data_IF_746564228361
#
_entry.id   IF_746564228361
#
_cell.length_a   1.000
_cell.length_b   1.000
_cell.length_c   1.000
_cell.angle_alpha   90.00
_cell.angle_beta   90.00
_cell.angle_gamma   90.00
#
_symmetry.space_group_name_H-M   'P 1'
#
loop_
_entity.id
_entity.type
_entity.pdbx_description
1 polymer ?
#
# COMPACT_ATOMS: atom_id res chain seq x y z
N UNK A 1 -21.53 -31.90 -17.60
CA UNK A 1 -20.04 -30.98 -17.69
C UNK A 1 -20.36 -30.33 -16.29
N UNK A 2 -18.83 -30.20 -15.45
CA UNK A 2 -19.17 -29.73 -14.26
C UNK A 2 -18.73 -28.30 -15.00
N UNK A 3 -19.42 -26.92 -14.32
CA UNK A 3 -19.31 -25.95 -14.75
C UNK A 3 -18.33 -25.30 -13.74
N UNK A 4 -17.24 -25.32 -13.65
CA UNK A 4 -15.74 -24.65 -13.27
C UNK A 4 -16.28 -23.02 -13.25
N UNK A 5 -17.15 -22.90 -11.37
CA UNK A 5 -17.52 -21.60 -11.21
C UNK A 5 -15.66 -21.27 -10.98
N UNK A 6 -15.44 -20.41 -11.55
CA UNK A 6 -14.21 -19.48 -11.72
C UNK A 6 -14.64 -18.27 -11.09
N UNK A 7 -13.76 -18.78 -9.48
CA UNK A 7 -13.81 -17.63 -8.01
C UNK A 7 -13.33 -16.31 -8.84
N UNK A 8 -14.68 -15.11 -8.89
CA UNK A 8 -14.17 -13.83 -9.87
C UNK A 8 -13.29 -13.90 -8.30
N UNK A 9 -12.42 -12.75 -9.01
CA UNK A 9 -11.51 -12.46 -8.00
C UNK A 9 -11.71 -10.31 -7.47
N UNK A 10 -10.78 -10.84 -6.52
CA UNK A 10 -11.33 -9.54 -4.95
C UNK A 10 -11.25 -7.98 -6.22
N UNK A 11 -10.24 -8.12 -7.03
CA UNK A 11 -10.05 -6.72 -8.04
C UNK A 11 -11.40 -7.04 -9.33
N UNK A 12 -11.70 -7.79 -9.83
CA UNK A 12 -12.97 -8.03 -10.46
C UNK A 12 -14.30 -7.86 -9.84
N UNK A 13 -14.45 -8.01 -8.37
CA UNK A 13 -15.48 -7.66 -8.07
C UNK A 13 -15.89 -5.89 -7.67
N UNK A 14 -14.53 -5.60 -7.26
CA UNK A 14 -14.28 -3.75 -7.12
C UNK A 14 -13.99 -3.50 -8.45
N UNK A 15 -13.94 -3.68 -9.50
CA UNK A 15 -14.16 -3.16 -10.83
C UNK A 15 -15.05 -2.14 -10.93
N UNK A 16 -16.15 -2.21 -10.94
CA UNK A 16 -17.37 -1.54 -11.25
C UNK A 16 -17.35 -0.30 -9.80
N UNK A 17 -16.69 -0.14 -9.11
CA UNK A 17 -16.57 0.78 -7.97
C UNK A 17 -15.65 1.44 -8.46
N UNK A 18 -14.47 0.97 -8.79
CA UNK A 18 -13.48 1.79 -8.99
C UNK A 18 -13.92 2.71 -10.62
N UNK A 19 -14.16 2.18 -11.51
CA UNK A 19 -14.59 2.73 -13.09
C UNK A 19 -15.74 4.02 -12.64
N UNK A 20 -16.22 3.50 -11.48
CA UNK A 20 -17.35 4.75 -11.41
C UNK A 20 -16.69 5.94 -10.42
N UNK A 21 -15.55 5.41 -9.44
CA UNK A 21 -14.91 6.60 -8.71
C UNK A 21 -13.96 7.46 -10.09
N UNK A 22 -13.10 6.76 -11.07
CA UNK A 22 -12.40 7.63 -11.82
C UNK A 22 -13.51 8.69 -12.98
N UNK A 23 -14.69 7.70 -13.15
CA UNK A 23 -15.55 8.67 -14.18
C UNK A 23 -16.22 9.69 -13.05
N UNK A 24 -16.01 9.72 -11.88
CA UNK A 24 -16.58 10.98 -10.89
C UNK A 24 -17.73 10.45 -10.49
N UNK A 25 -18.23 9.47 -10.90
CA UNK A 25 -19.96 8.87 -10.93
C UNK A 25 -20.04 8.65 -8.75
N UNK A 26 -20.00 9.29 -7.83
CA UNK A 26 -19.31 9.23 -6.82
C UNK A 26 -20.82 8.96 -5.96
N UNK A 27 -22.11 9.05 -6.47
CA UNK A 27 -23.22 8.72 -5.76
C UNK A 27 -23.42 7.20 -6.39
N UNK A 28 -23.08 6.49 -7.25
CA UNK A 28 -23.25 5.64 -7.94
C UNK A 28 -22.05 4.42 -6.95
N UNK A 29 -20.54 5.20 -7.21
CA UNK A 29 -19.60 4.18 -6.51
C UNK A 29 -19.75 4.15 -5.08
N UNK A 30 -20.90 4.66 -4.16
CA UNK A 30 -21.43 4.86 -2.99
C UNK A 30 -21.87 3.75 -2.96
N UNK A 31 -23.07 3.49 -3.62
CA UNK A 31 -24.45 2.69 -3.90
C UNK A 31 -23.61 1.26 -4.13
N UNK A 32 -22.68 1.33 -5.15
CA UNK A 32 -22.36 -0.42 -5.22
C UNK A 32 -21.09 -0.64 -4.06
N UNK A 33 -20.17 0.23 -3.61
CA UNK A 33 -19.25 -0.27 -2.91
C UNK A 33 -20.38 -1.08 -1.13
N UNK A 34 -21.30 -0.06 -0.65
CA UNK A 34 -22.38 -0.34 0.38
C UNK A 34 -22.95 -1.87 -0.47
N UNK A 35 -23.13 -2.31 -1.44
CA UNK A 35 -24.04 -3.26 -2.04
C UNK A 35 -22.74 -4.76 -1.67
N UNK A 36 -21.71 -4.13 -1.83
CA UNK A 36 -20.31 -4.96 -2.27
C UNK A 36 -20.55 -6.20 -0.68
N UNK A 37 -21.49 -7.48 -0.57
CA UNK A 37 -20.84 -8.05 0.61
C UNK A 37 -19.19 -8.37 0.57
N UNK A 38 -18.39 -8.24 -0.06
CA UNK A 38 -17.23 -9.20 -0.37
C UNK A 38 -16.21 -7.94 0.43
N UNK A 39 -16.42 -6.42 0.51
CA UNK A 39 -15.55 -5.69 1.17
C UNK A 39 -16.25 -5.59 2.82
N UNK A 40 -17.58 -6.06 2.68
CA UNK A 40 -17.98 -5.87 4.38
C UNK A 40 -17.92 -7.19 5.27
N UNK A 41 -16.74 -7.84 4.73
CA UNK A 41 -16.69 -8.74 5.34
C UNK A 41 -16.26 -8.78 6.50
N UNK A 42 -15.69 -9.18 7.42
CA UNK A 42 -14.85 -8.59 9.16
C UNK A 42 -13.33 -8.27 8.26
N UNK A 43 -13.01 -9.16 7.77
CA UNK A 43 -11.19 -9.50 7.39
C UNK A 43 -11.46 -8.37 5.72
N UNK A 44 -12.05 -7.63 5.70
CA UNK A 44 -12.06 -6.64 4.82
C UNK A 44 -12.64 -5.28 5.25
N UNK A 45 -13.04 -5.27 6.33
CA UNK A 45 -13.21 -3.85 7.38
C UNK A 45 -12.55 -2.33 6.93
N UNK A 46 -11.08 -3.30 7.37
CA UNK A 46 -10.52 -1.99 6.81
C UNK A 46 -10.36 -0.90 5.23
N UNK A 47 -10.21 -2.12 4.55
CA UNK A 47 -10.39 -1.40 3.12
C UNK A 47 -11.79 -0.82 2.86
N UNK A 48 -12.99 -1.30 3.77
CA UNK A 48 -14.50 -0.64 3.71
C UNK A 48 -14.10 0.35 4.42
N UNK A 49 -13.61 0.88 5.48
CA UNK A 49 -13.22 2.30 6.11
C UNK A 49 -12.66 3.11 5.39
N UNK A 50 -11.54 2.05 4.54
CA UNK A 50 -10.93 3.20 3.72
C UNK A 50 -11.61 4.02 2.48
N UNK A 51 -11.81 2.97 1.76
CA UNK A 51 -12.51 3.29 0.30
C UNK A 51 -13.92 4.06 0.82
N UNK A 52 -14.76 4.24 2.08
CA UNK A 52 -15.82 5.29 2.31
C UNK A 52 -15.27 6.46 2.72
N UNK A 53 -13.48 6.63 3.85
CA UNK A 53 -13.41 7.56 4.18
C UNK A 53 -12.91 8.46 2.53
N UNK A 54 -12.23 7.39 1.76
CA UNK A 54 -11.50 8.68 0.24
C UNK A 54 -12.94 8.86 -0.14
N UNK A 55 -13.79 8.35 -0.28
CA UNK A 55 -15.39 8.61 -1.16
C UNK A 55 -16.01 9.58 -0.94
N UNK A 56 -16.21 10.19 0.95
CA UNK A 56 -16.31 10.94 1.42
C UNK A 56 -15.68 12.37 1.11
N UNK A 57 -14.43 12.11 1.18
CA UNK A 57 -13.51 12.83 0.89
C UNK A 57 -13.13 13.72 -0.41
N UNK A 58 -13.81 12.89 -1.59
CA UNK A 58 -14.29 12.61 -2.84
C UNK A 58 -15.53 14.27 -2.67
N UNK A 59 -16.48 13.40 -2.30
CA UNK A 59 -17.87 14.22 -2.16
C UNK A 59 -17.48 15.49 -1.18
N UNK A 60 -16.46 15.96 -0.40
CA UNK A 60 -16.35 17.16 0.06
C UNK A 60 -17.15 16.73 1.50
N UNK A 61 -17.86 15.69 2.17
CA UNK A 61 -18.17 15.56 3.15
C UNK A 61 -17.24 15.07 3.96
N UNK A 62 -16.42 15.80 4.59
CA UNK A 62 -15.38 15.75 5.61
C UNK A 62 -15.43 15.51 6.84
N UNK A 63 -16.96 15.47 7.66
CA UNK A 63 -16.74 14.96 8.61
C UNK A 63 -16.93 13.30 8.67
N UNK A 64 -18.05 12.60 7.59
CA UNK A 64 -17.90 11.77 7.11
C UNK A 64 -17.38 10.72 7.12
N UNK A 65 -16.19 11.68 6.14
CA UNK A 65 -14.61 11.03 5.68
C UNK A 65 -13.97 10.50 6.76
N UNK A 66 -14.07 11.74 8.21
CA UNK A 66 -13.30 11.65 9.25
C UNK A 66 -13.80 10.66 10.47
N UNK A 67 -14.80 10.40 10.42
CA UNK A 67 -15.99 9.43 10.81
C UNK A 67 -15.64 7.99 10.24
N UNK A 68 -15.45 7.63 9.10
CA UNK A 68 -14.86 6.15 8.37
C UNK A 68 -13.65 6.04 8.99
N UNK A 69 -12.50 7.46 8.02
CA UNK A 69 -11.23 7.07 8.58
C UNK A 69 -10.65 6.40 9.96
N UNK A 70 -11.60 7.54 11.02
CA UNK A 70 -11.29 7.52 12.55
C UNK A 70 -11.58 5.82 12.71
N UNK A 71 -12.64 5.35 12.17
CA UNK A 71 -12.40 3.75 12.49
C UNK A 71 -11.67 2.78 11.87
N UNK A 72 -11.25 3.39 10.54
CA UNK A 72 -9.91 2.76 10.09
C UNK A 72 -9.17 2.60 11.32
N UNK A 73 -8.52 3.79 11.48
CA UNK A 73 -7.00 4.11 12.64
C UNK A 73 -7.67 3.35 14.13
N UNK A 74 -8.48 3.33 14.78
CA UNK A 74 -8.86 2.16 15.84
C UNK A 74 -8.99 0.72 15.30
N UNK A 75 -9.49 0.44 14.43
CA UNK A 75 -9.00 -0.55 13.46
C UNK A 75 -7.82 -1.16 13.54
N UNK A 76 -6.90 -0.48 12.98
CA UNK A 76 -5.62 -0.82 12.96
C UNK A 76 -4.77 -0.81 14.07
N UNK A 77 -4.90 0.27 14.86
CA UNK A 77 -4.64 0.00 16.55
C UNK A 77 -5.21 -1.00 17.98
N UNK A 78 -6.51 -1.60 17.27
CA UNK A 78 -6.86 -2.87 17.58
C UNK A 78 -6.23 -4.13 16.95
N UNK A 79 -6.16 -4.33 16.08
CA UNK A 79 -6.57 -5.93 15.43
C UNK A 79 -4.69 -5.70 15.34
N UNK A 80 -3.41 -5.01 15.10
CA UNK A 80 -2.55 -5.11 15.29
C UNK A 80 -1.77 -5.74 16.84
N UNK A 81 -2.66 -5.59 17.88
CA UNK A 81 -2.28 -6.37 19.27
C UNK A 81 -2.69 -7.65 19.28
N UNK A 82 -3.69 -8.73 17.93
CA UNK A 82 -3.92 -9.67 18.30
C UNK A 82 -3.27 -10.35 16.75
N UNK A 83 -2.43 -9.94 16.39
CA UNK A 83 -1.86 -10.65 15.13
C UNK A 83 -1.14 -11.93 15.22
N UNK A 84 -1.31 -12.70 16.81
CA UNK A 84 -0.74 -14.39 16.46
C UNK A 84 -1.86 -15.43 15.76
N UNK A 85 -2.81 -14.07 15.99
CA UNK A 85 -3.62 -15.43 15.01
C UNK A 85 -3.85 -15.05 13.17
N UNK A 86 -3.49 -14.06 13.15
CA UNK A 86 -3.36 -13.57 11.93
C UNK A 86 -1.98 -14.70 10.77
N UNK A 87 -1.01 -15.24 11.79
CA UNK A 87 0.04 -15.77 10.99
C UNK A 87 -0.56 -17.22 10.84
N UNK A 88 -1.46 -17.62 11.70
CA UNK A 88 -2.11 -19.35 10.97
C UNK A 88 -3.11 -19.10 9.78
N UNK A 89 -3.70 -17.46 9.86
CA UNK A 89 -4.66 -17.46 8.87
C UNK A 89 -3.94 -17.97 7.43
N UNK A 90 -2.73 -16.99 7.76
CA UNK A 90 -1.86 -16.32 6.48
C UNK A 90 -1.00 -18.02 5.91
N UNK A 91 -0.69 -18.95 6.83
CA UNK A 91 -0.63 -20.56 6.47
C UNK A 91 -1.25 -21.43 5.98
N UNK A 92 -2.81 -20.75 5.59
CA UNK A 92 -3.89 -21.48 4.60
C UNK A 92 -4.05 -20.72 3.20
N UNK A 93 -4.48 -19.40 3.17
CA UNK A 93 -4.94 -18.93 2.17
C UNK A 93 -5.05 -17.26 2.69
N UNK A 94 -3.75 -16.28 2.36
CA UNK A 94 -3.64 -15.25 2.81
C UNK A 94 -4.90 -14.56 2.57
N UNK A 95 -5.97 -14.74 1.47
CA UNK A 95 -7.17 -13.53 1.31
C UNK A 95 -8.30 -14.39 2.47
N UNK A 96 -8.28 -15.27 3.06
CA UNK A 96 -8.88 -15.66 4.08
C UNK A 96 -8.30 -14.62 5.84
N UNK A 97 -7.32 -14.08 5.36
CA UNK A 97 -6.75 -13.27 6.75
C UNK A 97 -7.27 -11.98 7.01
N UNK A 98 -7.00 -11.49 7.99
CA UNK A 98 -7.79 -10.45 8.30
C UNK A 98 -6.78 -9.38 7.12
N UNK A 99 -7.22 -7.90 6.78
CA UNK A 99 -6.54 -6.69 5.84
C UNK A 99 -6.22 -6.20 7.30
N UNK A 100 -4.80 -6.31 7.23
CA UNK A 100 -3.97 -4.90 8.04
C UNK A 100 -3.65 -3.80 7.38
N UNK A 101 -4.00 -3.49 6.07
CA UNK A 101 -3.30 -1.61 5.27
C UNK A 101 -1.62 -2.84 4.99
N UNK A 102 -1.74 -1.93 3.64
CA UNK A 102 -0.30 -1.49 3.17
C UNK A 102 0.69 -0.90 4.37
N UNK A 103 1.84 -0.88 4.03
CA UNK A 103 2.59 0.02 5.02
C UNK A 103 2.56 1.92 4.52
N UNK A 104 2.21 2.21 3.29
CA UNK A 104 1.94 3.40 3.08
C UNK A 104 0.50 4.06 3.38
N UNK A 105 -0.66 2.73 3.05
CA UNK A 105 -2.19 3.12 3.34
C UNK A 105 -2.13 3.82 4.68
N UNK A 106 -1.67 3.72 6.09
CA UNK A 106 -1.76 3.92 7.24
C UNK A 106 -1.16 5.80 7.14
N UNK A 107 -0.31 6.18 6.32
CA UNK A 107 -0.22 7.56 6.60
C UNK A 107 -0.77 8.33 5.30
N UNK A 108 -1.47 7.83 4.84
CA UNK A 108 -2.19 8.13 3.42
C UNK A 108 -3.50 8.73 4.30
N UNK A 109 -4.04 7.60 5.38
CA UNK A 109 -5.12 8.17 5.80
C UNK A 109 -5.06 9.14 7.03
N UNK A 110 -4.03 9.46 7.54
CA UNK A 110 -3.41 10.64 8.35
C UNK A 110 -3.53 12.15 7.19
N UNK A 111 -2.86 11.69 6.40
CA UNK A 111 -3.40 13.14 5.70
C UNK A 111 -4.20 13.28 4.69
N UNK A 112 -5.26 12.46 4.93
CA UNK A 112 -6.64 13.20 4.30
C UNK A 112 -7.09 13.33 5.63
N UNK A 113 -7.10 12.95 6.48
CA UNK A 113 -7.92 13.16 8.20
C UNK A 113 -7.27 14.63 8.23
N UNK A 114 -5.75 14.64 8.23
CA UNK A 114 -5.10 16.32 8.47
C UNK A 114 -6.25 17.16 7.62
N UNK A 115 -6.11 17.19 5.98
CA UNK A 115 -7.04 17.79 5.82
C UNK A 115 -8.22 18.37 5.57
N UNK A 116 -9.10 16.93 5.86
CA UNK A 116 -10.65 17.14 5.88
C UNK A 116 -10.74 17.85 7.48
N UNK A 117 -9.78 18.20 8.11
CA UNK A 117 -9.77 18.72 9.76
C UNK A 117 -9.68 20.07 9.24
N UNK A 118 -8.43 20.50 8.60
CA UNK A 118 -8.25 21.69 8.01
C UNK A 118 -9.75 22.78 7.24
N UNK A 119 -9.99 21.75 5.98
CA UNK A 119 -11.58 22.24 5.37
C UNK A 119 -12.71 22.07 6.69
N UNK A 120 -12.93 22.12 7.66
CA UNK A 120 -13.71 22.24 8.08
C UNK A 120 -13.75 23.08 9.96
N UNK A 121 -12.31 23.83 9.57
CA UNK A 121 -11.57 24.74 10.23
C UNK A 121 -11.33 24.31 12.13
N UNK A 122 -11.20 22.66 11.70
CA UNK A 122 -10.61 22.27 13.41
C UNK A 122 -9.20 21.97 13.01
N UNK A 123 -8.50 23.21 13.26
CA UNK A 123 -7.07 22.92 13.30
C UNK A 123 -6.36 22.15 14.53
N UNK A 124 -7.05 22.40 15.84
CA UNK A 124 -6.51 21.63 16.61
C UNK A 124 -6.77 19.98 16.60
N UNK A 125 -7.62 19.56 15.84
CA UNK A 125 -7.87 18.30 15.24
C UNK A 125 -6.85 17.76 14.20
N UNK A 126 -6.41 18.37 13.29
CA UNK A 126 -5.22 18.60 12.16
C UNK A 126 -4.17 17.96 12.87
N UNK A 127 -3.79 19.16 14.06
CA UNK A 127 -3.00 19.25 15.14
C UNK A 127 -2.42 17.56 15.31
N UNK A 128 -3.39 16.92 16.33
CA UNK A 128 -3.78 15.64 16.21
C UNK A 128 -3.03 14.88 15.47
N UNK A 129 -3.51 14.57 13.94
CA UNK A 129 -2.87 13.90 13.24
C UNK A 129 -2.12 14.03 12.39
N UNK A 130 -1.10 15.33 12.69
CA UNK A 130 0.19 15.55 12.66
C UNK A 130 1.14 14.68 13.92
N UNK A 131 0.77 14.94 14.99
CA UNK A 131 1.26 13.96 15.93
C UNK A 131 1.32 12.62 15.95
N UNK A 132 -0.18 12.29 15.19
CA UNK A 132 -0.27 10.44 14.83
C UNK A 132 0.90 10.16 13.89
N UNK A 133 1.00 10.71 12.45
CA UNK A 133 2.21 10.48 11.78
C UNK A 133 3.55 10.30 12.43
N UNK A 134 3.99 11.23 13.70
CA UNK A 134 5.10 11.00 14.19
C UNK A 134 5.18 9.64 14.86
N UNK A 135 3.75 9.22 15.58
CA UNK A 135 3.67 7.70 15.92
C UNK A 135 3.89 6.24 15.31
N UNK A 136 2.95 7.27 13.87
CA UNK A 136 2.91 5.92 12.94
C UNK A 136 4.41 5.84 11.78
N UNK A 137 5.11 6.73 11.93
CA UNK A 137 7.02 6.75 11.45
C UNK A 137 7.52 5.67 12.55
N UNK A 138 7.45 6.11 14.09
CA UNK A 138 8.14 5.36 15.57
C UNK A 138 7.82 3.65 15.18
N UNK A 139 6.45 3.39 15.20
CA UNK A 139 5.76 2.27 15.25
C UNK A 139 6.71 1.57 13.68
N UNK A 140 6.43 1.70 12.56
CA UNK A 140 6.86 1.48 11.66
C UNK A 140 8.33 0.89 11.94
N UNK A 141 9.24 2.40 11.68
CA UNK A 141 10.41 2.00 11.91
C UNK A 141 11.51 0.93 13.45
N UNK A 142 10.29 0.88 14.28
CA UNK A 142 10.46 -0.37 15.66
C UNK A 142 9.88 -1.42 15.00
N UNK A 143 9.26 -1.61 14.21
CA UNK A 143 8.80 -2.57 13.12
C UNK A 143 9.84 -3.29 12.25
N UNK A 144 10.65 -2.45 11.57
CA UNK A 144 11.77 -2.87 10.80
C UNK A 144 13.23 -2.75 10.88
N UNK A 145 12.86 -2.61 12.89
CA UNK A 145 14.45 -2.44 13.46
C UNK A 145 15.02 -1.69 12.90
N UNK A 146 14.56 -0.29 12.81
CA UNK A 146 15.60 0.78 12.01
C UNK A 146 16.31 0.35 10.89
N UNK A 147 16.18 -0.19 9.98
CA UNK A 147 16.57 -0.41 8.86
C UNK A 147 16.12 0.06 7.94
N UNK A 148 17.55 1.12 7.27
CA UNK A 148 17.51 1.87 6.86
C UNK A 148 17.16 1.77 5.11
N UNK A 149 17.27 0.66 4.98
CA UNK A 149 17.20 -0.38 4.07
C UNK A 149 15.19 -0.33 3.28
N UNK A 150 14.27 -0.18 4.49
CA UNK A 150 13.01 -0.73 4.05
C UNK A 150 12.31 1.06 4.53
N UNK A 151 10.94 1.02 3.80
CA UNK A 151 10.08 1.81 3.67
C UNK A 151 9.79 2.30 5.32
N UNK A 152 10.66 2.26 6.18
CA UNK A 152 10.69 2.74 7.65
C UNK A 152 9.84 4.32 7.89
N UNK A 153 9.95 4.99 7.09
CA UNK A 153 9.40 6.55 7.32
C UNK A 153 8.80 7.18 5.94
N UNK A 154 7.67 7.95 6.20
CA UNK A 154 7.10 8.52 5.06
C UNK A 154 7.62 9.91 4.89
N UNK A 155 8.10 10.29 3.96
CA UNK A 155 9.00 11.57 4.11
C UNK A 155 7.49 12.81 3.30
N UNK A 156 6.73 12.21 2.69
CA UNK A 156 5.64 12.86 2.33
C UNK A 156 4.51 13.57 3.52
N UNK A 157 4.64 12.51 4.31
CA UNK A 157 3.43 12.67 5.34
C UNK A 157 4.43 13.24 6.83
N UNK A 158 5.37 13.60 6.54
CA UNK A 158 6.53 14.10 7.81
C UNK A 158 6.28 15.58 6.78
N UNK A 159 6.46 15.84 5.39
CA UNK A 159 6.34 17.23 4.99
C UNK A 159 5.14 17.47 5.51
N UNK A 160 3.51 17.06 5.00
CA UNK A 160 2.22 17.51 5.30
C UNK A 160 2.14 17.67 6.88
N UNK A 161 2.94 16.90 7.57
CA UNK A 161 3.12 17.08 9.11
C UNK A 161 3.33 18.87 9.63
N UNK A 162 4.20 18.93 9.05
CA UNK A 162 5.03 20.54 8.90
C UNK A 162 3.62 21.46 8.38
N UNK A 163 3.62 20.97 7.28
CA UNK A 163 2.36 22.12 7.14
C UNK A 163 1.27 22.26 8.03
N UNK A 164 0.78 21.12 8.65
CA UNK A 164 -0.41 21.02 9.18
C UNK A 164 0.18 21.75 10.70
N UNK A 165 0.96 21.62 10.90
CA UNK A 165 1.98 22.48 12.56
C UNK A 165 1.86 24.18 12.29
N UNK A 166 2.29 24.42 10.83
CA UNK A 166 2.09 25.38 10.59
C UNK A 166 0.79 25.91 10.28
N UNK A 167 -0.17 25.54 9.85
CA UNK A 167 -1.56 25.99 9.70
C UNK A 167 -1.95 26.18 11.11
N UNK A 168 -1.11 25.39 12.24
CA UNK A 168 -2.16 25.95 13.14
C UNK A 168 -0.76 27.03 14.25
N UNK A 169 -0.25 27.47 13.54
CA UNK A 169 0.98 28.46 14.04
C UNK A 169 1.69 27.87 14.57
N UNK A 170 2.18 26.37 14.62
CA UNK A 170 3.23 26.07 15.11
C UNK A 170 4.82 25.76 14.74
N UNK A 171 5.57 27.03 14.63
CA UNK A 171 6.43 27.47 13.40
C UNK A 171 7.39 26.22 14.11
N UNK A 172 8.10 25.85 15.08
CA UNK A 172 8.80 25.05 15.81
C UNK A 172 8.70 23.63 15.68
N UNK A 173 7.39 22.98 15.54
CA UNK A 173 6.61 21.65 15.38
C UNK A 173 6.64 21.37 13.48
N UNK A 174 6.75 22.53 13.10
CA UNK A 174 6.44 22.94 11.35
C UNK A 174 8.03 22.31 11.17
N UNK A 175 8.91 23.59 11.79
CA UNK A 175 10.59 23.18 11.36
C UNK A 175 11.10 21.56 11.51
N UNK A 176 10.85 21.17 12.94
CA UNK A 176 11.17 19.88 13.12
C UNK A 176 10.57 18.75 12.42
N UNK A 177 9.35 18.54 11.33
CA UNK A 177 8.91 18.26 10.71
C UNK A 177 9.24 18.41 9.46
N UNK A 178 9.09 19.31 8.90
CA UNK A 178 10.00 19.48 7.33
C UNK A 178 12.04 19.02 7.62
N UNK A 179 12.43 19.69 8.31
CA UNK A 179 13.19 19.11 8.55
C UNK A 179 13.53 17.65 8.55
N UNK A 180 12.98 16.64 9.51
CA UNK A 180 12.68 15.43 9.53
C UNK A 180 12.45 14.99 8.01
N UNK A 181 11.52 15.37 7.22
CA UNK A 181 11.10 14.79 5.90
C UNK A 181 12.63 15.68 5.28
N UNK A 182 13.02 16.08 4.92
CA UNK A 182 13.80 16.49 4.03
C UNK A 182 15.40 15.54 4.67
N UNK A 183 15.57 15.63 5.87
CA UNK A 183 16.57 14.98 6.12
C UNK A 183 16.52 13.10 5.64
N UNK A 184 15.36 12.96 5.19
CA UNK A 184 15.46 11.59 4.81
C UNK A 184 15.48 11.16 3.56
N UNK A 185 15.36 12.09 2.47
CA UNK A 185 15.99 12.47 1.04
C UNK A 185 17.68 12.39 1.16
N UNK A 186 17.88 13.59 1.84
CA UNK A 186 19.45 13.53 2.25
C UNK A 186 19.98 12.70 2.74
N UNK A 187 19.44 11.35 3.27
CA UNK A 187 20.07 9.88 3.59
C UNK A 187 20.22 9.17 2.58
N UNK A 188 19.60 9.58 1.86
CA UNK A 188 18.85 8.72 0.71
C UNK A 188 19.84 9.58 -1.23
N UNK A 189 20.35 10.34 -0.68
CA UNK A 189 20.99 10.46 -2.01
C UNK A 189 19.91 11.63 -2.09
N UNK A 190 19.13 12.78 -2.13
CA UNK A 190 18.26 13.28 -2.44
C UNK A 190 17.41 13.01 -2.98
N UNK A 191 17.03 11.24 -3.24
CA UNK A 191 15.67 10.73 -3.96
C UNK A 191 15.52 9.72 -3.29
N UNK A 192 13.78 10.10 -2.71
CA UNK A 192 13.55 8.83 -2.13
C UNK A 192 12.09 8.06 -2.60
N UNK A 193 12.10 6.50 -2.50
CA UNK A 193 10.97 5.94 -4.04
C UNK A 193 10.60 6.43 -5.01
N UNK A 194 11.47 7.10 -5.57
CA UNK A 194 10.99 7.56 -7.07
C UNK A 194 11.09 9.08 -7.01
N UNK A 195 10.65 9.91 -5.32
CA UNK A 195 10.41 11.42 -5.38
C UNK A 195 12.19 11.89 -5.23
N UNK A 196 12.56 13.26 -5.84
CA UNK A 196 13.76 13.97 -5.90
C UNK A 196 13.14 14.69 -4.56
N UNK A 197 14.24 15.64 -3.47
CA UNK A 197 13.86 16.55 -2.90
C UNK A 197 13.42 17.34 -3.13
N UNK A 198 12.21 17.76 -2.50
CA UNK A 198 11.26 19.21 -3.45
C UNK A 198 12.40 20.11 -2.99
N UNK A 199 11.94 21.60 -3.77
CA UNK A 199 12.73 22.47 -3.18
C UNK A 199 11.61 22.96 -2.71
N UNK A 200 10.24 23.39 -2.68
CA UNK A 200 9.40 23.74 -1.58
C UNK A 200 9.95 23.43 -0.31
N UNK A 201 9.77 21.97 -0.18
CA UNK A 201 10.07 21.59 1.65
C UNK A 201 11.58 22.25 1.71
N UNK A 202 12.76 22.07 0.55
CA UNK A 202 14.32 22.98 1.03
C UNK A 202 13.83 24.20 1.66
N UNK A 203 12.56 25.00 1.28
CA UNK A 203 12.78 26.49 1.10
C UNK A 203 11.54 26.25 2.51
N UNK A 204 10.64 25.57 2.79
CA UNK A 204 10.20 25.89 4.16
C UNK A 204 10.71 25.27 5.17
N UNK A 205 11.99 24.55 5.03
CA UNK A 205 13.02 24.33 6.28
C UNK A 205 13.68 25.62 6.61
N UNK A 206 14.21 26.17 5.36
CA UNK A 206 14.79 27.53 5.77
C UNK A 206 14.05 28.44 6.29
N UNK A 207 12.85 28.83 5.64
CA UNK A 207 12.00 29.68 6.01
C UNK A 207 11.53 29.23 7.70
N UNK A 208 11.06 28.22 7.77
CA UNK A 208 10.86 27.70 9.20
C UNK A 208 11.91 28.34 10.53
N UNK A 209 13.34 27.54 9.80
CA UNK A 209 14.53 27.93 10.33
C UNK A 209 14.40 29.93 10.89
N UNK A 210 14.63 30.27 9.63
CA UNK A 210 14.41 31.75 10.04
C UNK A 210 13.27 32.28 10.68
N UNK A 211 12.46 31.86 10.79
CA UNK A 211 11.23 32.59 11.67
C UNK A 211 11.25 31.92 12.81
N UNK A 212 12.04 31.26 12.90
CA UNK A 212 12.11 30.27 14.67
C UNK A 212 13.64 31.35 15.01
N UNK A 213 14.77 32.16 14.26
CA UNK A 213 15.91 32.99 15.19
C UNK A 213 17.20 31.74 14.70
N UNK A 214 17.00 30.39 13.96
CA UNK A 214 17.72 29.25 13.85
C UNK A 214 18.45 29.73 13.02
N UNK A 215 19.54 30.39 13.18
CA UNK A 215 20.99 31.10 12.03
C UNK A 215 21.87 29.86 11.76
N UNK A 216 21.99 28.85 13.07
CA UNK A 216 22.57 28.13 12.56
C UNK A 216 22.34 27.00 11.76
N UNK A 217 21.43 26.69 11.93
CA UNK A 217 20.52 25.60 11.21
C UNK A 217 19.61 25.78 9.58
N UNK A 218 19.83 27.65 9.91
CA UNK A 218 19.29 27.63 8.48
C UNK A 218 20.86 27.58 7.40
N UNK A 219 21.53 28.08 8.34
CA UNK A 219 23.07 27.96 7.27
C UNK A 219 23.48 26.55 7.17
N UNK A 220 23.61 25.69 8.01
CA UNK A 220 23.81 24.62 7.51
C UNK A 220 22.66 23.82 6.51
N UNK A 221 21.36 24.42 6.27
CA UNK A 221 20.74 23.44 5.83
C UNK A 221 20.25 24.36 4.23
N UNK A 222 20.92 25.44 4.32
CA UNK A 222 21.75 26.20 2.95
C UNK A 222 22.87 25.35 2.29
N UNK A 223 23.59 25.46 2.90
CA UNK A 223 24.59 24.30 2.39
C UNK A 223 24.66 22.74 2.19
N UNK A 224 23.68 22.07 2.76
CA UNK A 224 23.24 20.57 2.47
C UNK A 224 22.09 20.66 1.36
N UNK A 225 21.29 21.96 0.91
CA UNK A 225 20.74 22.44 -0.08
C UNK A 225 21.11 22.16 -1.29
N UNK A 226 22.46 23.38 -1.14
CA UNK A 226 22.88 24.23 -2.28
C UNK A 226 22.12 25.54 -3.00
N UNK A 227 21.38 26.03 -2.26
CA UNK A 227 20.53 27.20 -2.08
C UNK A 227 19.95 28.01 -0.71
N UNK A 228 20.15 29.16 -1.16
CA UNK A 228 19.41 30.19 0.11
C UNK A 228 18.38 30.02 0.23
N UNK A 229 18.13 31.26 1.43
CA UNK A 229 16.22 31.42 1.25
C UNK A 229 15.90 31.98 0.44
N UNK A 230 14.77 32.16 0.09
CA UNK A 230 13.96 33.08 -1.07
C UNK A 230 13.11 33.65 0.16
N UNK A 231 13.43 34.93 -0.08
CA UNK A 231 12.12 35.78 0.41
C UNK A 231 11.22 36.25 -0.55
N UNK A 232 9.73 35.57 0.55
CA UNK A 232 8.62 36.17 -0.33
C UNK A 232 7.71 36.49 0.57
N UNK A 233 7.39 37.37 0.92
CA UNK A 233 6.38 37.73 1.41
C UNK A 233 4.67 38.68 0.96
N UNK A 234 4.28 37.77 0.94
CA UNK A 234 2.33 37.68 0.56
C UNK A 234 1.68 37.95 1.46
N UNK A 235 1.50 39.16 1.17
CA UNK A 235 0.28 39.86 2.06
C UNK A 235 -0.86 39.60 1.72
N UNK A 236 -1.86 38.68 0.77
CA UNK A 236 -2.47 37.40 1.21
C UNK A 236 -2.57 36.28 1.60
N UNK A 237 -1.45 35.92 2.36
CA UNK A 237 -0.80 34.32 2.74
C UNK A 237 -0.04 33.51 1.53
N UNK A 238 -0.10 32.37 1.79
CA UNK A 238 0.08 31.28 0.84
C UNK A 238 -1.39 30.18 0.68
N UNK A 239 -1.56 29.35 -0.92
CA UNK A 239 -2.32 28.10 -1.10
C UNK A 239 -1.40 27.01 -1.18
N UNK A 240 -1.07 26.41 -0.16
CA UNK A 240 -0.98 24.62 -0.70
C UNK A 240 -2.20 23.98 -1.43
N UNK A 241 -1.58 23.91 -2.49
CA UNK A 241 -2.58 22.79 -3.64
C UNK A 241 -1.65 21.52 -3.35
N UNK A 242 -2.52 20.58 -3.47
CA UNK A 242 -1.83 18.92 -3.74
C UNK A 242 -2.83 18.96 -5.46
N UNK A 243 -2.28 18.09 -6.11
CA UNK A 243 -3.13 17.26 -6.83
C UNK A 243 -2.46 16.12 -7.41
N UNK A 244 -3.79 15.01 -6.69
CA UNK A 244 -3.55 13.58 -7.04
C UNK A 244 -4.32 13.24 -8.25
N UNK A 245 -3.10 12.98 -8.79
CA UNK A 245 -3.46 11.64 -10.13
C UNK A 245 -3.14 10.44 -10.02
N UNK A 246 -4.74 10.16 -10.79
CA UNK A 246 -4.86 8.53 -11.05
C UNK A 246 -4.88 7.96 -9.95
N UNK A 247 -5.22 6.73 -10.08
CA UNK A 247 -5.16 5.75 -9.28
C UNK A 247 -4.40 4.83 -8.84
N UNK A 248 -4.44 4.13 -7.51
CA UNK A 248 -2.80 3.50 -6.71
C UNK A 248 -2.59 2.30 -8.13
N UNK A 249 -1.55 1.62 -8.07
CA UNK A 249 -1.75 0.17 -8.30
C UNK A 249 -2.15 -0.78 -8.24
N UNK A 250 -2.97 -1.98 -9.33
CA UNK A 250 -3.47 -2.61 -8.57
C UNK A 250 -2.60 -4.09 -8.11
N UNK A 251 -2.48 -4.29 -7.10
CA UNK A 251 -2.09 -5.68 -6.79
C UNK A 251 -3.01 -7.01 -7.18
N UNK A 252 -1.76 -7.76 -8.30
CA UNK A 252 -2.44 -9.02 -8.47
C UNK A 252 -1.70 -10.14 -8.24
N UNK A 253 -2.17 -11.16 -8.53
CA UNK A 253 -1.51 -12.63 -8.12
C UNK A 253 -0.90 -13.11 -9.75
N UNK A 254 0.29 -13.59 -9.71
CA UNK A 254 1.19 -14.55 -10.66
C UNK A 254 1.45 -15.84 -9.81
N UNK A 255 1.31 -16.73 -10.78
CA UNK A 255 1.31 -17.85 -10.63
C UNK A 255 3.09 -18.36 -11.10
N UNK A 256 4.04 -19.08 -9.81
CA UNK A 256 5.11 -19.67 -10.30
C UNK A 256 4.84 -21.11 -10.35
N UNK A 257 5.89 -22.02 -11.08
CA UNK A 257 5.84 -23.29 -10.56
C UNK A 257 7.22 -23.19 -10.18
N UNK A 258 7.88 -24.33 -8.88
CA UNK A 258 8.92 -24.76 -8.78
C UNK A 258 8.85 -26.09 -8.93
N UNK A 259 9.97 -26.20 -9.72
CA UNK A 259 10.52 -27.65 -9.92
C UNK A 259 12.10 -28.19 -9.22
N UNK A 260 11.56 -29.37 -8.63
CA UNK A 260 13.58 -29.79 -8.33
C UNK A 260 14.23 -30.68 -8.93
N UNK A 261 14.92 -30.37 -9.68
CA UNK A 261 15.56 -31.01 -10.66
C UNK A 261 16.24 -32.59 -10.03
N UNK A 262 16.91 -33.27 -10.83
CA UNK A 262 17.91 -34.94 -10.18
C UNK A 262 18.83 -34.44 -9.34
N UNK A 263 19.17 -33.66 -9.56
CA UNK A 263 20.74 -33.17 -8.49
C UNK A 263 20.35 -32.52 -7.30
N UNK A 264 19.18 -32.61 -6.43
CA UNK A 264 18.75 -31.60 -5.32
C UNK A 264 18.65 -30.38 -5.44
N UNK A 265 19.03 -29.33 -6.77
CA UNK A 265 19.04 -28.33 -6.90
C UNK A 265 17.40 -28.06 -7.20
N UNK A 266 16.81 -27.32 -6.28
CA UNK A 266 15.32 -26.74 -7.02
C UNK A 266 15.78 -25.41 -7.77
N UNK A 267 15.00 -25.11 -8.16
CA UNK A 267 15.07 -24.35 -9.69
C UNK A 267 13.81 -23.24 -9.78
N UNK A 268 13.95 -22.26 -8.85
CA UNK A 268 12.47 -21.61 -9.25
C UNK A 268 12.06 -20.84 -10.52
N UNK A 269 11.85 -21.03 -11.27
CA UNK A 269 11.36 -19.86 -12.56
C UNK A 269 10.04 -19.50 -12.58
N UNK A 270 9.53 -18.12 -13.14
CA UNK A 270 8.32 -18.39 -13.61
C UNK A 270 8.20 -17.96 -15.12
N UNK A 271 7.38 -18.59 -15.23
CA UNK A 271 6.86 -18.62 -17.02
C UNK A 271 6.17 -17.68 -17.39
N UNK A 272 6.23 -17.06 -18.20
CA UNK A 272 5.90 -15.48 -18.86
C UNK A 272 4.43 -15.98 -19.42
N UNK A 273 3.70 -14.95 -20.31
CA UNK A 273 2.66 -15.24 -21.00
C UNK A 273 2.98 -15.09 -22.21
N UNK A 274 4.61 -15.34 -22.88
CA UNK A 274 4.79 -16.20 -24.33
C UNK A 274 5.06 -17.57 -24.09
N UNK A 275 5.36 -17.80 -22.62
CA UNK A 275 5.95 -19.76 -22.24
C UNK A 275 7.41 -19.22 -22.37
N UNK A 276 8.18 -18.32 -21.99
CA UNK A 276 9.37 -18.34 -21.79
C UNK A 276 9.69 -18.97 -20.35
N UNK A 277 10.94 -19.61 -19.82
CA UNK A 277 10.90 -19.61 -18.23
C UNK A 277 11.77 -18.81 -17.67
N UNK A 278 11.97 -17.97 -17.35
CA UNK A 278 12.77 -16.69 -16.33
C UNK A 278 13.26 -17.35 -15.52
N UNK A 279 14.17 -17.99 -15.18
CA UNK A 279 15.23 -18.49 -13.79
C UNK A 279 14.70 -16.91 -13.25
N UNK A 280 14.81 -17.26 -11.51
CA UNK A 280 14.59 -16.75 -10.33
C UNK A 280 15.99 -16.52 -9.71
N UNK A 281 16.95 -16.32 -9.29
CA UNK A 281 18.19 -16.67 -8.52
C UNK A 281 17.57 -16.71 -6.98
N UNK A 282 17.08 -17.49 -6.36
CA UNK A 282 17.12 -18.07 -4.67
C UNK A 282 17.71 -18.69 -4.37
N UNK A 283 18.56 -18.50 -3.58
CA UNK A 283 19.32 -19.44 -2.29
C UNK A 283 18.34 -20.04 -1.11
N UNK A 284 18.30 -21.65 -1.78
CA UNK A 284 17.63 -22.31 -0.68
C UNK A 284 18.24 -22.86 0.29
N UNK A 285 19.32 -22.42 0.58
CA UNK A 285 20.23 -22.67 1.85
C UNK A 285 19.87 -22.38 3.20
N UNK A 286 18.97 -21.76 3.16
CA UNK A 286 17.87 -21.13 4.51
C UNK A 286 17.06 -22.69 4.90
N UNK A 287 16.73 -22.95 3.34
CA UNK A 287 15.47 -24.26 3.92
C UNK A 287 16.62 -25.52 3.84
N UNK A 288 17.72 -25.73 3.21
CA UNK A 288 18.31 -26.83 3.84
C UNK A 288 18.30 -26.93 4.75
N UNK A 289 18.11 -26.20 6.00
CA UNK A 289 18.42 -26.80 7.66
C UNK A 289 16.82 -27.33 8.13
N UNK A 290 16.15 -27.11 7.44
CA UNK A 290 14.63 -27.73 7.56
C UNK A 290 14.77 -29.35 7.15
N UNK A 291 15.49 -30.20 7.44
CA UNK A 291 16.01 -31.36 7.81
C UNK A 291 15.88 -32.31 6.59
N UNK A 292 16.90 -32.07 5.66
CA UNK A 292 17.34 -32.94 4.50
C UNK A 292 17.16 -34.27 4.37
N UNK A 293 17.41 -34.68 5.50
CA UNK A 293 17.03 -36.20 5.93
C UNK A 293 15.47 -36.68 5.78
N UNK A 294 14.33 -35.48 5.84
CA UNK A 294 12.85 -36.06 5.69
C UNK A 294 12.79 -36.24 3.88
N UNK A 295 12.61 -37.70 3.82
CA UNK A 295 12.27 -38.40 2.55
C UNK A 295 10.87 -38.24 2.10
N UNK A 296 9.88 -37.54 2.55
CA UNK A 296 9.44 -36.67 2.58
C UNK A 296 9.17 -35.71 1.58
N UNK A 297 9.85 -34.65 1.74
CA UNK A 297 10.61 -33.87 1.08
C UNK A 297 10.87 -33.87 -0.44
N UNK A 298 11.35 -35.69 -0.40
CA UNK A 298 11.85 -35.55 -1.92
C UNK A 298 10.80 -36.20 -2.93
N UNK A 299 9.12 -36.12 -2.54
CA UNK A 299 8.31 -36.41 -3.13
C UNK A 299 8.02 -34.85 -3.84
N UNK A 300 8.38 -33.77 -3.73
CA UNK A 300 7.82 -32.40 -4.09
C UNK A 300 8.59 -32.91 -5.31
N UNK A 301 8.22 -33.05 -6.74
CA UNK A 301 9.00 -33.02 -8.24
C UNK A 301 8.50 -31.72 -8.66
N UNK A 302 7.50 -30.93 -8.49
CA UNK A 302 6.83 -29.85 -8.98
C UNK A 302 5.41 -29.14 -8.07
N UNK A 303 5.55 -27.69 -7.83
CA UNK A 303 4.60 -27.16 -7.15
C UNK A 303 4.28 -25.88 -7.69
N UNK A 304 3.15 -25.23 -7.73
CA UNK A 304 2.60 -24.04 -7.95
C UNK A 304 2.58 -22.66 -6.45
N UNK A 305 3.25 -22.10 -6.59
CA UNK A 305 3.33 -20.66 -5.85
C UNK A 305 2.50 -20.08 -5.94
N UNK A 306 1.85 -19.04 -5.57
CA UNK A 306 0.70 -17.81 -5.98
C UNK A 306 1.54 -16.53 -5.18
N UNK A 307 2.16 -15.73 -5.75
CA UNK A 307 2.84 -14.40 -5.62
C UNK A 307 1.78 -13.58 -5.73
N UNK A 308 1.79 -12.14 -5.07
CA UNK A 308 1.21 -10.88 -4.98
C UNK A 308 2.21 -10.02 -6.50
N UNK A 309 1.89 -9.49 -7.16
CA UNK A 309 2.51 -7.97 -7.83
C UNK A 309 1.78 -7.25 -8.00
N UNK A 310 2.50 -5.75 -8.08
CA UNK A 310 1.73 -4.56 -8.78
C UNK A 310 1.93 -4.33 -10.12
N UNK A 311 0.60 -3.94 -10.50
CA UNK A 311 0.53 -4.03 -12.08
C UNK A 311 0.00 -2.23 -11.87
N UNK A 312 1.00 -1.52 -12.36
CA UNK A 312 0.84 0.37 -12.41
C UNK A 312 0.10 0.14 -13.89
N UNK A 313 -1.45 1.29 -13.40
CA UNK A 313 -2.43 1.76 -14.17
C UNK A 313 -1.92 3.05 -15.08
N UNK A 314 -1.32 3.81 -14.04
CA UNK A 314 -1.39 5.44 -14.43
C UNK A 314 0.27 5.45 -14.17
N UNK A 315 1.04 5.86 -15.15
CA UNK A 315 2.53 6.15 -15.06
C UNK A 315 2.98 7.65 -15.46
N UNK A 316 1.89 8.66 -15.51
CA UNK A 316 2.14 9.69 -15.74
C UNK A 316 2.34 10.88 -15.01
N UNK A 317 3.82 11.03 -14.51
CA UNK A 317 4.31 11.56 -13.29
C UNK A 317 4.70 13.64 -13.85
N UNK A 318 4.27 14.03 -14.76
CA UNK A 318 4.95 15.20 -15.27
C UNK A 318 4.36 16.36 -14.32
N UNK A 319 5.36 17.12 -14.27
CA UNK A 319 4.81 18.04 -13.52
C UNK A 319 3.58 19.18 -14.12
N UNK A 320 3.26 20.04 -13.13
CA UNK A 320 1.75 20.51 -13.22
C UNK A 320 1.69 21.77 -13.33
N UNK A 321 1.96 22.42 -14.64
CA UNK A 321 1.74 24.11 -13.88
C UNK A 321 0.07 24.80 -13.81
N UNK A 322 0.60 25.81 -12.90
CA UNK A 322 -0.63 26.92 -12.82
C UNK A 322 -0.23 28.43 -12.97
N UNK A 323 -1.14 28.88 -12.81
CA UNK A 323 -1.11 30.24 -13.25
C UNK A 323 -2.25 31.07 -11.94
N UNK A 324 -1.08 31.54 -11.44
CA UNK A 324 -1.90 32.60 -10.35
C UNK A 324 -1.52 34.24 -10.41
N UNK A 325 -2.49 35.10 -10.73
CA UNK A 325 -2.45 36.27 -10.95
C UNK A 325 -1.19 37.09 -12.18
N UNK A 326 -1.18 36.21 -13.26
CA UNK A 326 -0.63 36.29 -14.43
C UNK A 326 0.86 35.54 -14.10
N UNK A 327 1.20 35.12 -12.83
CA UNK A 327 2.09 34.08 -12.49
C UNK A 327 1.99 33.01 -12.92
N UNK A 328 3.62 32.50 -13.35
CA UNK A 328 3.37 30.88 -13.55
C UNK A 328 4.37 29.96 -12.61
N UNK A 329 3.68 29.12 -11.62
CA UNK A 329 4.12 27.95 -10.95
C UNK A 329 3.89 26.70 -11.87
N UNK A 330 5.18 25.97 -11.13
CA UNK A 330 5.25 24.04 -11.35
C UNK A 330 5.33 23.04 -10.24
N UNK A 331 4.06 22.47 -10.25
CA UNK A 331 4.15 21.58 -9.58
C UNK A 331 5.42 20.70 -8.89
N UNK A 332 5.61 20.09 -7.59
CA UNK A 332 6.70 19.21 -7.35
C UNK A 332 5.67 17.64 -7.08
N UNK A 333 6.39 16.88 -7.87
CA UNK A 333 6.19 15.34 -7.41
C UNK A 333 6.86 15.10 -5.89
N UNK A 334 5.49 15.11 -4.78
CA UNK A 334 5.71 14.83 -3.19
C UNK A 334 5.24 13.59 -2.81
N UNK A 335 4.35 12.58 -3.62
CA UNK A 335 4.98 11.35 -3.48
C UNK A 335 4.39 10.57 -4.59
N UNK A 336 5.29 8.90 -4.82
CA UNK A 336 4.69 8.04 -6.14
C UNK A 336 4.47 6.80 -5.06
N UNK A 337 3.26 6.79 -5.24
CA UNK A 337 2.54 5.42 -4.57
C UNK A 337 3.01 4.19 -4.89
N UNK A 338 3.03 4.38 -7.00
CA UNK A 338 3.52 3.62 -7.54
C UNK A 338 4.79 2.62 -6.86
N UNK A 339 5.62 3.80 -6.87
CA UNK A 339 7.12 3.31 -6.84
C UNK A 339 7.52 2.93 -5.20
N UNK A 340 6.76 3.45 -4.19
CA UNK A 340 6.61 3.17 -3.07
C UNK A 340 6.04 1.46 -2.68
N UNK A 341 4.93 1.68 -3.30
CA UNK A 341 3.97 0.13 -3.30
C UNK A 341 5.14 -1.14 -4.18
N UNK A 342 5.32 -1.04 -5.27
CA UNK A 342 6.07 -1.55 -5.97
C UNK A 342 7.46 -2.07 -4.97
N UNK A 343 8.22 -1.14 -4.68
CA UNK A 343 9.32 -1.39 -3.55
C UNK A 343 8.79 -2.24 -2.13
N UNK A 344 8.12 -1.65 -1.59
CA UNK A 344 7.79 -1.99 -0.46
C UNK A 344 7.32 -3.98 -0.40
N UNK A 345 6.64 -4.17 -1.72
CA UNK A 345 6.32 -5.57 -1.65
C UNK A 345 7.90 -6.30 -2.26
N UNK A 346 8.61 -5.53 -2.84
CA UNK A 346 9.54 -6.37 -3.73
C UNK A 346 10.37 -6.32 -2.34
N UNK A 347 10.67 -5.71 -1.20
CA UNK A 347 11.04 -5.71 0.44
C UNK A 347 10.79 -6.96 1.00
N UNK A 348 9.27 -7.01 0.47
CA UNK A 348 8.71 -8.12 1.59
C UNK A 348 8.64 -9.28 0.31
N UNK A 349 9.54 -9.82 -0.55
CA UNK A 349 8.95 -10.59 -1.67
C UNK A 349 9.56 -12.01 -1.14
N UNK A 350 10.57 -12.14 -0.59
CA UNK A 350 11.54 -13.40 0.26
C UNK A 350 10.31 -13.47 1.14
N UNK A 351 10.07 -12.81 2.14
CA UNK A 351 9.36 -13.57 3.39
C UNK A 351 8.27 -14.00 2.34
N UNK A 352 7.18 -13.11 1.67
CA UNK A 352 5.88 -13.65 1.10
C UNK A 352 6.46 -15.12 0.43
N UNK A 353 7.44 -14.88 -0.28
CA UNK A 353 7.77 -16.63 -1.17
C UNK A 353 8.03 -17.77 -0.08
N UNK A 354 8.73 -17.54 1.04
CA UNK A 354 8.97 -18.21 2.21
C UNK A 354 7.48 -18.64 3.09
N UNK A 355 6.78 -17.88 3.01
CA UNK A 355 5.22 -18.27 3.53
C UNK A 355 4.35 -19.11 2.69
N UNK A 356 4.48 -18.84 1.14
CA UNK A 356 3.98 -19.44 0.23
C UNK A 356 4.47 -21.14 -0.05
N UNK A 357 6.07 -21.15 -0.34
CA UNK A 357 6.59 -22.08 0.37
C UNK A 357 6.09 -23.37 2.01
N UNK A 358 5.98 -22.56 2.92
CA UNK A 358 5.80 -23.22 3.66
C UNK A 358 4.13 -23.89 3.52
N UNK A 359 3.02 -22.93 3.20
CA UNK A 359 1.98 -23.29 2.82
C UNK A 359 1.47 -24.31 2.02
N UNK A 360 2.36 -24.90 0.93
CA UNK A 360 2.79 -26.05 0.39
C UNK A 360 3.10 -27.15 1.07
N UNK A 361 4.36 -27.18 1.54
CA UNK A 361 4.88 -27.98 2.35
C UNK A 361 3.74 -28.34 3.47
N UNK A 362 2.50 -26.98 4.16
CA UNK A 362 1.32 -27.55 4.92
C UNK A 362 0.76 -28.67 4.53
N UNK A 363 0.41 -27.78 3.34
CA UNK A 363 -1.34 -28.34 2.45
C UNK A 363 -0.46 -30.14 2.01
N UNK A 364 0.88 -30.27 1.94
CA UNK A 364 1.33 -31.53 1.43
C UNK A 364 1.13 -32.85 2.58
N UNK A 365 1.71 -32.28 3.68
CA UNK A 365 2.03 -32.91 4.45
C UNK A 365 0.13 -33.44 5.22
N UNK A 366 -0.62 -32.57 4.64
CA UNK A 366 -2.32 -32.68 5.14
C UNK A 366 -2.88 -33.79 4.10
N UNK A 367 -2.34 -33.51 3.00
CA UNK A 367 -2.95 -34.51 1.59
C UNK A 367 -1.78 -36.31 2.13
N UNK A 368 -1.12 -36.15 2.73
CA UNK A 368 -0.31 -37.66 3.44
C UNK A 368 -1.48 -38.00 3.81
N UNK A 369 -1.30 -36.92 5.46
CA UNK A 369 -2.12 -37.63 6.45
C UNK A 369 -3.72 -38.17 6.10
N UNK A 370 -3.80 -37.51 4.91
CA UNK A 370 -5.16 -38.19 4.30
C UNK A 370 -5.40 -39.32 3.87
N UNK A 371 -4.39 -39.55 2.76
CA UNK A 371 -4.27 -40.61 2.27
C UNK A 371 -4.09 -41.72 3.13
N UNK A 372 -3.49 -41.68 4.18
CA UNK A 372 -2.60 -42.31 5.24
C UNK A 372 -3.96 -42.95 5.98
N UNK A 373 -4.89 -42.10 6.68
CA UNK A 373 -6.13 -42.31 7.08
C UNK A 373 -7.15 -43.14 6.41
N UNK A 374 -6.83 -42.27 4.88
CA UNK A 374 -8.26 -43.63 4.06
C UNK A 374 -7.94 -45.18 3.64
N UNK A 375 -6.13 -45.09 3.49
CA UNK A 375 -5.99 -46.29 3.97
C UNK A 375 -5.83 -47.22 5.41
N UNK A 376 -6.18 -46.58 5.77
CA UNK A 376 -6.14 -47.41 7.50
C UNK A 376 -7.41 -47.90 7.58
N UNK A 377 -8.97 -47.06 7.25
CA UNK A 377 -10.06 -47.19 7.16
C UNK A 377 -10.80 -48.40 5.99
N UNK A 378 -10.05 -48.32 4.99
CA UNK A 378 -10.24 -48.66 3.58
C UNK A 378 -9.66 -50.43 4.06
N UNK A 379 -8.64 -50.64 4.77
CA UNK A 379 -8.08 -51.80 5.60
C UNK A 379 -8.87 -52.25 6.39
N UNK A 380 -9.54 -51.87 7.08
CA UNK A 380 -10.07 -51.92 8.70
C UNK A 380 -11.54 -52.24 8.36
N UNK A 381 -12.27 -51.60 7.09
CA UNK A 381 -13.62 -51.90 6.63
C UNK A 381 -13.39 -52.66 5.49
N UNK A 382 -12.24 -53.59 4.82
CA UNK A 382 -12.60 -54.26 3.98
C UNK A 382 -13.21 -55.60 4.32
N UNK A 383 -14.11 -56.39 3.90
CA UNK A 383 -13.97 -57.68 4.07
C UNK A 383 -13.44 -58.53 3.43
N UNK A 384 -12.84 -58.58 2.19
CA UNK A 384 -11.32 -59.06 1.61
C UNK A 384 -10.63 -60.50 2.51
N UNK A 385 -10.83 -61.24 1.92
CA UNK A 385 -10.08 -61.92 2.83
C UNK A 385 -8.63 -62.47 2.09
N UNK A 386 -8.12 -61.71 1.30
CA UNK A 386 -6.85 -61.50 0.46
C UNK A 386 -6.30 -60.84 1.01
N UNK A 387 -5.63 -61.04 1.75
CA UNK A 387 -4.42 -59.53 2.62
C UNK A 387 -4.16 -59.09 1.03
N UNK A 388 -3.57 -59.58 0.39
CA UNK A 388 -2.94 -58.49 -1.24
C UNK A 388 -4.03 -57.57 -2.06
N UNK A 389 -5.00 -58.34 -2.19
CA UNK A 389 -6.11 -57.81 -2.54
C UNK A 389 -6.34 -56.59 -1.48
N UNK A 390 -6.64 -57.01 -0.26
CA UNK A 390 -6.94 -56.01 1.17
C UNK A 390 -6.11 -54.52 0.87
N UNK A 391 -4.72 -54.84 0.84
CA UNK A 391 -3.75 -54.03 0.71
C UNK A 391 -3.73 -52.90 -0.32
N UNK A 392 -3.98 -53.97 -1.84
CA UNK A 392 -4.29 -52.75 -2.96
C UNK A 392 -5.95 -51.89 -3.14
N UNK A 393 -7.17 -52.45 -2.40
CA UNK A 393 -7.78 -51.33 -2.32
C UNK A 393 -8.02 -50.74 -1.11
N UNK A 394 -7.13 -50.94 -0.13
CA UNK A 394 -6.34 -49.66 0.75
C UNK A 394 -5.54 -48.26 -0.04
N UNK A 395 -4.73 -48.69 -0.73
CA UNK A 395 -3.98 -47.94 -1.51
C UNK A 395 -4.62 -47.20 -2.66
N UNK A 396 -5.25 -48.02 -2.82
CA UNK A 396 -6.34 -47.06 -3.76
C UNK A 396 -7.25 -46.29 -3.83
N UNK A 397 -8.45 -46.64 -2.43
CA UNK A 397 -8.52 -45.39 -1.30
C UNK A 397 -7.66 -44.27 -0.80
N UNK A 398 -6.65 -44.45 -0.42
CA UNK A 398 -5.33 -43.61 -0.14
C UNK A 398 -5.46 -42.52 -1.55
N UNK A 399 -4.64 -42.90 -2.42
CA UNK A 399 -4.42 -42.49 -3.95
C UNK A 399 -5.53 -41.52 -4.35
N UNK A 400 -7.09 -42.27 -4.19
CA UNK A 400 -8.08 -41.17 -4.33
C UNK A 400 -8.47 -40.46 -3.60
N UNK A 401 -8.25 -40.03 -2.41
CA UNK A 401 -8.58 -39.13 -0.93
C UNK A 401 -6.50 -38.08 -1.36
N UNK A 402 -6.14 -38.57 -1.44
CA UNK A 402 -4.65 -37.49 -1.36
C UNK A 402 -4.96 -36.66 -3.27
N UNK A 403 -5.37 -37.45 -4.04
CA UNK A 403 -6.11 -36.81 -5.68
C UNK A 403 -6.75 -35.31 -5.25
N UNK A 404 -8.04 -35.52 -4.09
CA UNK A 404 -8.85 -35.08 -3.60
C UNK A 404 -8.58 -33.70 -3.19
N UNK A 405 -7.35 -33.99 -2.06
CA UNK A 405 -6.92 -32.82 -1.02
C UNK A 405 -5.89 -32.38 -2.18
N UNK A 406 -5.44 -32.94 -3.01
CA UNK A 406 -4.49 -32.03 -4.16
C UNK A 406 -4.96 -31.29 -4.69
N UNK A 407 -6.30 -31.60 -5.33
CA UNK A 407 -7.47 -30.58 -6.50
C UNK A 407 -7.72 -29.65 -5.73
N UNK A 408 -7.91 -29.69 -4.00
CA UNK A 408 -8.52 -28.64 -3.19
C UNK A 408 -7.31 -27.86 -2.88
N UNK A 409 -6.07 -28.08 -2.63
CA UNK A 409 -5.15 -27.66 -2.14
C UNK A 409 -4.77 -26.55 -3.24
N UNK A 410 -4.43 -27.17 -4.80
CA UNK A 410 -4.06 -26.50 -5.63
C UNK A 410 -5.01 -25.31 -6.06
N UNK A 411 -6.15 -25.30 -5.87
CA UNK A 411 -7.59 -24.67 -5.91
C UNK A 411 -7.98 -23.26 -4.82
N UNK A 412 -7.30 -23.95 -3.81
CA UNK A 412 -7.01 -22.95 -2.74
C UNK A 412 -5.87 -21.72 -2.59
N UNK A 413 -4.53 -22.25 -3.06
CA UNK A 413 -3.48 -21.39 -3.17
C UNK A 413 -3.74 -19.85 -4.00
N UNK A 414 -4.08 -18.42 -3.19
CA UNK A 414 -3.97 -17.46 -3.57
C UNK A 414 -3.11 -16.60 -2.97
N UNK A 415 -2.73 -15.42 -3.53
CA UNK A 415 -2.25 -14.69 -2.98
C UNK A 415 -2.85 -13.28 -2.41
N UNK A 416 -2.27 -12.68 -1.48
CA UNK A 416 -3.54 -11.48 -1.12
C UNK A 416 -3.18 -11.03 -2.04
N UNK A 417 -4.47 -10.09 -3.09
CA UNK A 417 -4.20 -9.22 -3.98
C UNK A 417 -5.02 -7.88 -3.57
N UNK A 418 -5.32 -7.63 -1.67
CA UNK A 418 -6.09 -6.40 -1.65
C UNK A 418 -5.32 -5.09 -1.21
N UNK A 419 -5.25 -3.94 -1.66
CA UNK A 419 -5.03 -2.87 -1.56
C UNK A 419 -6.08 -1.67 -1.59
N UNK A 420 -5.84 -0.63 -0.92
CA UNK A 420 -6.49 0.34 -1.13
C UNK A 420 -6.16 1.74 -2.51
N UNK A 421 -6.80 1.13 -3.67
CA UNK A 421 -6.84 1.40 -4.96
C UNK A 421 -7.27 2.77 -5.17
N UNK A 422 -8.01 2.63 -4.66
CA UNK A 422 -8.81 4.64 -4.67
C UNK A 422 -7.38 5.75 -4.27
N UNK A 423 -6.42 5.51 -3.68
CA UNK A 423 -4.90 6.36 -3.47
C UNK A 423 -4.66 6.82 -4.91
N UNK A 424 -4.18 8.09 -4.53
CA UNK A 424 -3.93 8.49 -5.89
C UNK A 424 -2.35 7.50 -6.68
N UNK A 425 -1.82 7.58 -7.78
CA UNK A 425 -0.82 6.99 -8.09
C UNK A 425 0.24 8.17 -7.54
N UNK A 426 -0.08 9.39 -7.61
CA UNK A 426 0.98 10.21 -7.71
C UNK A 426 0.16 11.26 -6.51
N UNK A 427 0.92 12.09 -5.96
CA UNK A 427 0.56 12.96 -5.42
C UNK A 427 1.70 14.67 -6.02
N UNK A 428 1.04 15.35 -6.24
CA UNK A 428 1.72 16.56 -6.70
C UNK A 428 1.31 17.78 -5.93
N UNK A 429 2.04 18.73 -5.29
CA UNK A 429 2.10 19.93 -4.57
C UNK A 429 2.66 21.31 -5.18
N UNK A 430 2.17 22.06 -4.98
CA UNK A 430 2.98 23.62 -5.09
C UNK A 430 2.24 24.63 -3.96
N UNK A 431 3.04 25.26 -3.46
CA UNK A 431 2.78 26.45 -2.75
C UNK A 431 2.96 28.03 -3.62
N UNK A 432 2.14 28.42 -3.42
CA UNK A 432 1.53 29.93 -4.26
C UNK A 432 1.80 30.88 -3.52
N UNK A 433 2.29 32.21 -3.56
CA UNK A 433 1.58 33.68 -3.00
C UNK A 433 0.07 33.86 -3.65
N UNK A 434 -0.23 34.38 -2.66
CA UNK A 434 -1.54 34.64 -2.64
C UNK A 434 -1.48 36.53 -2.63
N UNK A 435 -2.36 37.30 -3.60
CA UNK A 435 -2.83 38.67 -3.37
C UNK A 435 -3.75 39.17 -2.24
N UNK A 436 -3.62 40.01 -1.38
CA UNK A 436 -4.96 40.08 -0.54
C UNK A 436 -6.04 40.34 -1.32
N UNK A 437 -7.09 39.40 -0.99
CA UNK A 437 -8.76 39.12 -1.53
C UNK A 437 -8.42 38.27 -2.64
N UNK A 438 -9.57 38.78 -3.86
CA UNK A 438 -9.45 37.54 -4.36
C UNK A 438 -8.45 37.01 -5.54
N UNK A 439 -8.12 35.70 -5.74
CA UNK A 439 -7.09 35.38 -6.66
C UNK A 439 -7.90 34.13 -7.41
N UNK A 440 -7.53 34.34 -8.92
CA UNK A 440 -7.85 32.86 -9.76
C UNK A 440 -6.51 32.26 -10.04
N UNK A 441 -6.58 31.13 -9.57
CA UNK A 441 -5.79 30.15 -9.74
C UNK A 441 -6.20 29.19 -10.98
N UNK A 442 -5.29 29.54 -11.88
CA UNK A 442 -5.50 28.24 -13.12
C UNK A 442 -4.92 27.09 -13.20
N UNK A 443 -5.36 25.94 -12.96
CA UNK A 443 -4.76 24.11 -13.44
C UNK A 443 -4.66 23.98 -14.52
N UNK A 444 -3.66 24.22 -15.32
CA UNK A 444 -3.82 24.11 -16.94
C UNK A 444 -3.35 21.66 -16.37
N UNK A 445 -4.35 20.98 -16.90
CA UNK A 445 -4.15 19.55 -17.15
C UNK A 445 -3.26 19.66 -18.37
N UNK A 446 -2.51 18.23 -17.86
CA UNK A 446 -1.93 17.57 -19.47
C UNK A 446 -2.59 17.72 -20.68
N UNK A 447 -3.98 17.71 -20.57
CA UNK A 447 -5.18 17.83 -21.78
C UNK A 447 -5.00 18.38 -22.12
N UNK A 448 -4.71 19.83 -21.70
CA UNK A 448 -5.17 21.27 -22.21
C UNK A 448 -6.35 22.16 -21.71
N UNK A 449 -7.26 21.44 -20.52
CA UNK A 449 -8.18 21.75 -20.27
C UNK A 449 -7.77 22.62 -18.87
N UNK A 450 -8.59 23.68 -18.82
CA UNK A 450 -7.83 24.52 -17.15
C UNK A 450 -9.21 24.68 -16.75
N UNK A 451 -8.42 24.35 -15.22
CA UNK A 451 -9.85 24.31 -13.68
C UNK A 451 -9.63 25.85 -13.37
N UNK A 452 -10.54 26.28 -12.99
CA UNK A 452 -10.30 27.82 -12.44
C UNK A 452 -10.68 27.61 -11.15
N UNK A 453 -9.76 28.18 -10.44
CA UNK A 453 -10.16 27.69 -8.35
C UNK A 453 -10.04 29.01 -8.14
N UNK A 454 -11.27 29.63 -7.31
CA UNK A 454 -11.19 30.86 -6.91
C UNK A 454 -10.58 30.74 -5.31
N UNK A 455 -9.33 31.93 -4.76
CA UNK A 455 -8.96 31.49 -3.60
C UNK A 455 -9.17 32.93 -3.25
N UNK A 456 -9.92 32.98 -1.83
CA UNK A 456 -9.40 34.44 -1.02
C UNK A 456 -8.28 34.19 -0.22
N UNK A 457 -6.98 35.18 -0.62
CA UNK A 457 -6.17 35.79 0.18
C UNK A 457 -6.47 36.84 1.33
N UNK A 458 -6.56 35.78 2.72
CA UNK A 458 -7.02 36.19 4.23
C UNK A 458 -5.32 36.57 5.18
N UNK A 459 -4.31 36.07 4.23
CA UNK A 459 -3.07 36.07 5.43
C UNK A 459 -2.85 35.10 6.09
N UNK A 460 -3.38 34.17 5.48
CA UNK A 460 -3.07 32.95 6.19
C UNK A 460 -2.66 31.72 5.09
N UNK A 461 -2.11 30.73 5.60
CA UNK A 461 -1.72 29.12 5.01
C UNK A 461 -3.30 28.56 4.63
N UNK A 462 -3.62 28.65 3.16
CA UNK A 462 -4.83 27.89 3.15
C UNK A 462 -4.35 26.56 2.41
N UNK A 463 -5.70 25.55 2.22
CA UNK A 463 -5.40 24.33 1.38
C UNK A 463 -6.19 23.92 0.26
N UNK A 464 -6.04 23.28 -0.41
CA UNK A 464 -6.74 22.38 -1.16
C UNK A 464 -6.08 21.27 -1.79
N UNK A 465 -6.46 20.20 -2.38
CA UNK A 465 -6.77 19.39 -2.67
C UNK A 465 -7.39 18.86 -4.09
N UNK A 466 -6.98 18.50 -5.09
CA UNK A 466 -7.66 18.52 -6.67
C UNK A 466 -7.33 16.82 -7.29
N UNK A 467 -8.41 15.40 -7.08
CA UNK A 467 -8.28 14.75 -7.84
C UNK A 467 -8.28 14.74 -9.64
N UNK A 468 -7.34 14.40 -10.08
CA UNK A 468 -7.22 14.33 -12.02
C UNK A 468 -6.87 12.72 -12.16
N UNK A 469 -8.43 12.12 -12.93
CA UNK A 469 -8.41 10.86 -12.81
C UNK A 469 -7.85 10.76 -14.44
#
# INVERSE_FOLDING_TARGET
MPVLYSCVSYNQRMAVYYNQLESKQYDKAMRTLDKTKLIKRDRNKLLYYFEMGKLYHLKKQYDSSNSFLNKADHFIETERKTAGDVLKANLINPMMATYLGEDMERFMMHYYKGLNYLYTNQTSEAVVEARRITLANNAQSDEFNNKTNRYSKDAFAMNVQGMLYEAASDINNAFIAYRNAADVYLKSNKKYYGVSLPNQLQQDVLRTANLMGFESEQQQYEKLFNTTLQKDTSAGGYLILFVERGMAPVKREQNFAITQTNNGLSRFYYVDEMGNQIDIPFDFGYYNTINANDTRLQSFRSFRVALPYYEVRYNNNNPITLSVNNQTYTSETAEDINAIAVSILKERMLKELANALARQITKKLTEIAAEKSAEEIAKNNSKEKDETKKKEKAKNAGEITGLIVNLINTATEKADTRNWQSLPAYIHYVRVPLQKGENVVKLITSKGKTINLNVQGNGGLQFMNRTVW
#
